data_IF_298943125409
#
_entry.id   IF_298943125409
#
_cell.length_a   1.000
_cell.length_b   1.000
_cell.length_c   1.000
_cell.angle_alpha   90.00
_cell.angle_beta   90.00
_cell.angle_gamma   90.00
#
_symmetry.space_group_name_H-M   'P 1'
#
loop_
_entity.id
_entity.type
_entity.pdbx_description
1 polymer ?
#
# COMPACT_ATOMS: atom_id res chain seq x y z
N UNK A 1 -22.64 19.44 34.57
CA UNK A 1 -22.04 18.22 33.75
C UNK A 1 -22.14 17.95 32.48
N UNK A 2 -20.85 17.82 32.14
CA UNK A 2 -20.85 17.40 30.75
C UNK A 2 -21.39 16.21 30.53
N UNK A 3 -22.38 16.40 29.15
CA UNK A 3 -22.84 14.93 28.65
C UNK A 3 -21.75 14.06 28.27
N UNK A 4 -20.57 14.56 28.02
CA UNK A 4 -19.72 13.59 27.54
C UNK A 4 -18.74 12.96 28.75
N UNK A 5 -19.17 13.24 29.90
CA UNK A 5 -18.46 13.05 31.04
C UNK A 5 -17.78 11.27 31.26
N UNK A 6 -18.72 10.28 30.25
CA UNK A 6 -18.23 8.99 30.37
C UNK A 6 -17.72 8.46 28.88
N UNK A 7 -17.46 9.23 28.05
CA UNK A 7 -16.85 8.84 27.16
C UNK A 7 -15.45 8.72 26.70
N UNK A 8 -14.88 7.45 27.09
CA UNK A 8 -13.49 7.40 26.92
C UNK A 8 -12.86 8.07 26.09
N UNK A 9 -11.32 7.80 26.55
CA UNK A 9 -10.28 8.40 25.36
C UNK A 9 -9.79 6.76 24.86
N UNK A 10 -9.93 6.74 23.69
CA UNK A 10 -9.62 5.72 22.60
C UNK A 10 -8.24 6.18 22.77
N UNK A 11 -7.61 4.58 22.32
CA UNK A 11 -6.04 4.40 22.31
C UNK A 11 -5.43 4.77 21.04
N UNK A 12 -4.30 5.46 21.07
CA UNK A 12 -4.19 6.47 19.86
C UNK A 12 -3.25 5.33 19.08
N UNK A 13 -3.38 4.86 17.53
CA UNK A 13 -3.17 4.68 16.52
C UNK A 13 -1.60 4.35 16.62
N UNK A 14 -0.57 3.27 16.38
CA UNK A 14 0.70 3.04 16.87
C UNK A 14 1.34 3.80 16.00
N UNK A 15 1.41 3.59 14.80
CA UNK A 15 1.93 4.16 13.70
C UNK A 15 1.93 5.67 13.67
N UNK A 16 1.09 6.22 14.00
CA UNK A 16 0.90 7.85 13.95
C UNK A 16 1.59 8.38 15.55
N UNK A 17 1.49 7.59 16.48
CA UNK A 17 2.24 7.94 17.58
C UNK A 17 3.50 7.79 17.73
N UNK A 18 4.16 6.62 17.24
CA UNK A 18 5.39 7.09 16.79
C UNK A 18 6.17 8.04 15.88
N UNK A 19 4.83 8.51 15.03
CA UNK A 19 4.99 9.37 13.81
C UNK A 19 5.69 10.90 14.71
N UNK A 20 4.47 10.78 16.46
CA UNK A 20 4.56 12.60 16.82
C UNK A 20 5.50 12.08 17.84
N UNK A 21 5.88 10.76 18.33
CA UNK A 21 7.21 11.28 19.22
C UNK A 21 8.63 11.68 18.22
N UNK A 22 8.58 11.08 17.46
CA UNK A 22 9.55 11.23 16.16
C UNK A 22 9.68 12.58 16.07
N UNK A 23 8.78 13.35 16.10
CA UNK A 23 8.62 14.78 15.78
C UNK A 23 8.80 15.80 16.76
N UNK A 24 8.37 15.18 17.99
CA UNK A 24 8.46 16.14 19.07
C UNK A 24 9.81 15.81 19.61
N UNK A 25 10.63 14.60 19.54
CA UNK A 25 11.87 14.32 19.76
C UNK A 25 13.69 15.62 19.14
N UNK A 26 13.95 15.98 20.23
CA UNK A 26 14.72 17.09 19.74
C UNK A 26 16.25 16.70 19.20
N UNK A 27 16.44 15.41 19.18
CA UNK A 27 18.01 14.96 19.29
C UNK A 27 18.27 15.05 17.72
N UNK A 28 19.56 15.72 17.94
CA UNK A 28 20.17 15.75 16.56
C UNK A 28 20.16 14.57 15.27
N UNK A 29 20.34 13.15 15.99
CA UNK A 29 20.49 11.74 15.01
C UNK A 29 19.13 11.34 14.92
N UNK A 30 17.98 11.64 15.29
CA UNK A 30 16.95 10.66 15.47
C UNK A 30 16.14 10.59 13.42
N UNK A 31 16.05 9.35 13.92
CA UNK A 31 15.67 8.50 12.93
C UNK A 31 14.49 7.75 12.78
N UNK A 32 13.09 7.86 11.54
CA UNK A 32 12.22 7.70 11.25
C UNK A 32 12.23 6.99 10.26
N UNK A 33 11.69 4.95 11.01
CA UNK A 33 11.54 3.92 9.47
C UNK A 33 10.45 3.63 10.67
N UNK A 34 9.47 4.32 10.74
CA UNK A 34 8.19 3.69 11.43
C UNK A 34 7.24 3.72 9.90
N UNK A 35 6.24 4.87 9.60
CA UNK A 35 5.23 4.73 8.57
C UNK A 35 6.16 4.81 7.26
N UNK A 36 5.30 4.03 6.41
CA UNK A 36 5.87 3.43 5.00
C UNK A 36 5.51 4.44 4.07
N UNK A 37 6.20 5.52 4.25
CA UNK A 37 6.21 6.34 2.94
C UNK A 37 7.93 6.89 2.55
N UNK A 38 7.69 7.25 1.53
CA UNK A 38 8.91 7.49 0.55
C UNK A 38 9.82 8.90 1.02
N UNK A 39 10.60 8.60 0.89
CA UNK A 39 11.81 9.91 1.54
C UNK A 39 13.14 9.83 0.75
N UNK A 40 13.78 11.21 0.58
CA UNK A 40 14.91 11.54 -0.41
C UNK A 40 15.92 11.44 0.58
N UNK A 41 17.03 11.32 0.27
CA UNK A 41 18.27 11.06 0.44
C UNK A 41 18.79 11.68 2.12
N UNK A 42 18.00 12.99 2.15
CA UNK A 42 17.49 14.36 3.37
C UNK A 42 16.56 14.18 4.26
N UNK A 43 15.78 12.53 4.05
CA UNK A 43 14.85 12.53 4.56
C UNK A 43 13.51 13.05 4.81
N UNK A 44 13.48 14.14 3.17
CA UNK A 44 12.16 14.73 2.87
C UNK A 44 10.56 14.09 2.21
N UNK A 45 9.69 14.38 2.47
CA UNK A 45 8.66 14.34 1.26
C UNK A 45 8.97 14.05 0.09
N UNK A 46 9.47 12.60 -0.77
CA UNK A 46 9.25 12.82 -2.50
C UNK A 46 8.29 12.89 -2.99
N UNK A 47 7.55 14.33 -3.72
CA UNK A 47 7.05 13.73 -5.18
C UNK A 47 7.59 13.54 -6.07
N UNK A 48 7.12 12.42 -6.47
CA UNK A 48 7.30 12.04 -8.14
C UNK A 48 7.44 13.36 -9.34
N UNK A 49 8.62 13.55 -9.91
CA UNK A 49 8.27 14.34 -11.51
C UNK A 49 7.06 14.40 -12.06
N UNK A 50 6.80 13.04 -12.25
CA UNK A 50 5.35 13.11 -13.02
C UNK A 50 4.61 13.69 -12.72
N UNK A 51 4.05 13.18 -11.14
CA UNK A 51 2.95 14.16 -10.30
C UNK A 51 2.92 15.73 -10.79
N UNK A 52 4.35 15.96 -10.05
CA UNK A 52 3.93 17.61 -10.30
C UNK A 52 4.15 18.01 -11.86
N UNK A 53 4.37 17.58 -12.45
CA UNK A 53 4.12 17.21 -14.04
C UNK A 53 2.66 17.84 -14.57
N UNK A 54 1.63 16.18 -13.99
CA UNK A 54 0.37 16.49 -14.03
C UNK A 54 -0.62 17.16 -13.10
N UNK A 55 -0.12 18.22 -12.26
CA UNK A 55 -0.19 18.84 -11.06
C UNK A 55 -0.67 20.18 -12.00
N UNK A 56 0.87 20.65 -12.56
CA UNK A 56 0.67 21.43 -13.72
C UNK A 56 -0.39 21.77 -14.92
N UNK A 57 -0.50 20.57 -15.32
CA UNK A 57 -1.73 20.16 -16.56
C UNK A 57 -2.69 20.75 -16.01
N UNK A 58 -3.00 19.84 -15.06
CA UNK A 58 -4.63 20.07 -13.89
C UNK A 58 -4.35 21.82 -13.87
N UNK A 59 -3.74 22.84 -12.97
CA UNK A 59 -4.20 23.91 -13.21
C UNK A 59 -3.98 24.68 -14.26
N UNK A 60 -3.78 24.30 -15.10
CA UNK A 60 -3.87 24.98 -16.54
C UNK A 60 -4.84 24.38 -17.90
N UNK A 61 -5.73 23.45 -16.86
CA UNK A 61 -7.22 22.74 -17.89
C UNK A 61 -7.84 23.48 -17.56
N UNK A 62 -8.37 24.81 -18.53
CA UNK A 62 -9.75 25.18 -18.01
C UNK A 62 -11.14 24.74 -18.29
N UNK A 63 -11.04 23.40 -18.59
CA UNK A 63 -12.24 22.78 -18.43
C UNK A 63 -12.37 21.55 -17.04
N UNK A 64 -11.40 21.75 -16.12
CA UNK A 64 -11.73 21.48 -14.99
C UNK A 64 -12.35 22.34 -14.18
N UNK A 65 -13.46 21.57 -13.21
CA UNK A 65 -13.83 21.98 -11.96
C UNK A 65 -14.35 21.49 -11.02
N UNK A 66 -14.51 21.91 -9.69
CA UNK A 66 -14.81 21.46 -8.30
C UNK A 66 -16.34 20.52 -7.90
N UNK A 67 -16.98 20.60 -9.36
CA UNK A 67 -18.02 19.68 -9.60
C UNK A 67 -18.20 18.13 -8.94
N UNK A 68 -18.91 17.82 -8.27
CA UNK A 68 -19.25 16.36 -7.61
C UNK A 68 -19.24 15.43 -8.82
N UNK A 69 -18.28 14.25 -8.46
CA UNK A 69 -18.17 13.39 -9.45
C UNK A 69 -19.27 12.53 -9.62
N UNK A 70 -19.27 11.31 -10.46
CA UNK A 70 -20.43 9.96 -10.27
C UNK A 70 -20.34 9.44 -8.88
N UNK A 71 -21.16 9.10 -7.97
CA UNK A 71 -21.45 8.38 -6.57
C UNK A 71 -19.66 7.72 -6.48
N UNK A 72 -19.81 6.55 -8.16
CA UNK A 72 -18.80 5.40 -7.98
C UNK A 72 -17.54 6.54 -8.26
N UNK A 73 -17.25 7.54 -8.58
CA UNK A 73 -16.03 7.93 -9.46
C UNK A 73 -15.44 8.66 -10.75
N UNK A 74 -14.67 9.01 -10.55
CA UNK A 74 -14.06 9.41 -11.87
C UNK A 74 -14.33 7.98 -13.13
N UNK A 75 -14.63 7.94 -13.79
CA UNK A 75 -14.95 6.89 -14.66
C UNK A 75 -13.56 6.82 -15.16
N UNK A 76 -12.58 7.42 -15.69
CA UNK A 76 -11.00 7.23 -16.81
C UNK A 76 -10.43 6.67 -15.73
N UNK A 77 -9.85 7.36 -14.60
CA UNK A 77 -9.56 6.48 -13.31
C UNK A 77 -9.93 5.37 -12.97
N UNK A 78 -10.81 4.75 -12.72
CA UNK A 78 -11.49 3.51 -12.70
C UNK A 78 -11.07 2.17 -13.58
N UNK A 79 -10.94 2.92 -14.96
CA UNK A 79 -10.79 2.01 -15.99
C UNK A 79 -9.28 2.00 -16.09
N UNK A 80 -8.65 2.93 -16.06
CA UNK A 80 -6.95 3.28 -15.91
C UNK A 80 -6.59 2.21 -14.91
N UNK A 81 -7.08 2.43 -13.59
CA UNK A 81 -6.66 1.35 -12.14
C UNK A 81 -7.01 0.14 -12.62
N UNK A 82 -8.08 -0.19 -12.90
CA UNK A 82 -8.24 -1.61 -13.28
C UNK A 82 -7.66 -2.54 -14.14
N UNK A 83 -6.79 -1.84 -15.19
CA UNK A 83 -6.28 -2.19 -16.37
C UNK A 83 -4.90 -2.42 -15.67
N UNK A 84 -4.52 -1.52 -14.92
CA UNK A 84 -3.23 -1.39 -14.31
C UNK A 84 -3.22 -3.07 -13.11
N UNK A 85 -4.35 -3.65 -12.43
CA UNK A 85 -4.43 -4.60 -11.42
C UNK A 85 -4.71 -5.63 -12.70
N UNK A 86 -5.39 -5.61 -13.53
CA UNK A 86 -5.66 -6.82 -14.63
C UNK A 86 -4.81 -6.97 -15.58
N UNK A 87 -4.36 -6.31 -16.22
CA UNK A 87 -3.73 -6.32 -17.74
C UNK A 87 -4.39 -5.81 -18.73
N UNK A 88 -4.22 -4.66 -19.66
CA UNK A 88 -4.87 -4.49 -21.04
C UNK A 88 -5.62 -5.57 -21.51
N UNK A 89 -5.08 -6.80 -21.85
CA UNK A 89 -5.61 -7.73 -22.43
C UNK A 89 -6.50 -9.07 -21.35
N UNK A 90 -7.08 -8.06 -20.54
CA UNK A 90 -7.71 -9.52 -19.28
C UNK A 90 -9.13 -9.58 -19.79
N UNK A 91 -9.19 -11.35 -19.43
CA UNK A 91 -10.94 -11.66 -20.26
C UNK A 91 -12.11 -10.73 -19.74
N UNK A 92 -11.52 -10.36 -18.54
CA UNK A 92 -12.58 -10.13 -17.37
C UNK A 92 -13.18 -8.48 -17.80
N UNK A 93 -12.26 -7.67 -18.33
CA UNK A 93 -12.07 -6.25 -19.01
C UNK A 93 -12.80 -6.76 -20.56
N UNK A 94 -12.70 -7.66 -21.14
CA UNK A 94 -13.03 -7.19 -22.28
C UNK A 94 -14.62 -8.32 -22.98
N UNK A 95 -14.80 -8.65 -21.61
CA UNK A 95 -16.63 -9.53 -21.20
C UNK A 95 -17.08 -8.76 -20.93
N UNK A 96 -16.75 -7.66 -19.98
CA UNK A 96 -17.45 -6.44 -18.98
C UNK A 96 -17.83 -7.18 -18.07
N UNK A 97 -16.89 -7.70 -17.18
CA UNK A 97 -16.86 -8.12 -16.28
C UNK A 97 -16.63 -7.67 -14.86
N UNK A 98 -16.01 -6.40 -15.07
CA UNK A 98 -15.14 -5.47 -14.19
C UNK A 98 -15.82 -4.16 -13.25
N UNK A 99 -15.66 -4.12 -12.37
CA UNK A 99 -16.27 -2.81 -11.30
C UNK A 99 -15.97 -2.40 -9.94
N UNK A 100 -16.06 -1.50 -9.33
CA UNK A 100 -15.54 -0.74 -8.20
C UNK A 100 -16.94 -1.09 -6.45
N UNK A 101 -16.16 -1.42 -5.51
CA UNK A 101 -16.45 -0.60 -3.91
C UNK A 101 -16.36 -1.46 -3.05
N UNK A 102 -15.46 -1.49 -2.13
CA UNK A 102 -15.49 -1.95 -0.56
C UNK A 102 -16.58 -2.19 0.27
N UNK A 103 -17.75 -1.91 0.28
CA UNK A 103 -19.37 -2.33 1.00
C UNK A 103 -19.92 -3.91 0.66
N UNK A 104 -19.62 -4.50 0.00
CA UNK A 104 -19.97 -5.67 -0.55
C UNK A 104 -20.05 -6.99 0.51
N UNK A 105 -19.04 -6.59 1.46
CA UNK A 105 -19.14 -7.97 2.31
C UNK A 105 -19.83 -8.25 3.18
N UNK A 106 -20.54 -7.38 3.67
CA UNK A 106 -21.28 -6.56 4.57
C UNK A 106 -22.66 -7.02 3.89
N UNK A 107 -22.95 -7.09 2.88
CA UNK A 107 -24.17 -7.06 2.03
C UNK A 107 -24.65 -8.26 1.52
N UNK A 108 -23.53 -8.82 0.78
CA UNK A 108 -23.35 -10.06 0.23
C UNK A 108 -23.08 -10.89 1.75
N UNK A 109 -23.37 -10.83 2.76
CA UNK A 109 -23.75 -11.60 4.23
C UNK A 109 -22.30 -12.44 4.60
N UNK A 110 -21.37 -12.15 4.14
CA UNK A 110 -20.02 -13.21 4.71
C UNK A 110 -20.11 -12.50 6.25
N UNK A 111 -19.90 -13.79 6.98
CA UNK A 111 -19.98 -13.42 8.43
C UNK A 111 -18.94 -14.40 8.91
N UNK A 112 -17.81 -14.63 8.58
CA UNK A 112 -16.69 -15.74 8.93
C UNK A 112 -15.35 -15.35 8.06
N UNK A 113 -15.09 -14.33 8.24
CA UNK A 113 -13.32 -14.02 7.67
C UNK A 113 -12.11 -13.99 8.25
N UNK A 114 -11.57 -15.15 7.97
CA UNK A 114 -10.58 -16.02 8.51
C UNK A 114 -9.48 -15.75 7.13
N UNK A 115 -8.18 -15.20 8.08
CA UNK A 115 -6.72 -14.91 7.72
C UNK A 115 -6.04 -16.26 7.14
N UNK A 116 -5.92 -16.77 5.67
CA UNK A 116 -4.38 -17.44 5.63
C UNK A 116 -3.60 -17.05 5.13
N UNK A 117 -2.76 -18.42 5.35
CA UNK A 117 -1.48 -18.49 4.83
C UNK A 117 -0.96 -18.68 3.21
N UNK A 118 -1.09 -17.78 2.46
CA UNK A 118 -0.59 -17.76 1.21
C UNK A 118 0.47 -17.50 0.86
N UNK A 119 1.29 -17.60 1.74
CA UNK A 119 3.05 -17.40 1.58
C UNK A 119 3.92 -18.75 2.04
N UNK A 120 4.54 -19.11 1.59
CA UNK A 120 5.88 -20.08 1.62
C UNK A 120 6.82 -19.61 2.03
N UNK A 121 7.08 -19.38 3.66
CA UNK A 121 8.55 -18.20 4.00
C UNK A 121 9.66 -19.04 3.36
N UNK A 122 9.63 -20.45 2.71
CA UNK A 122 11.07 -21.08 2.45
C UNK A 122 11.20 -20.76 1.45
N UNK A 123 9.89 -20.81 0.57
CA UNK A 123 10.43 -20.22 -1.50
C UNK A 123 10.16 -18.95 -1.67
N UNK A 124 9.68 -18.18 -0.24
CA UNK A 124 9.53 -16.40 -0.21
C UNK A 124 8.81 -16.39 -1.28
N UNK A 125 7.53 -17.04 -1.52
CA UNK A 125 6.75 -16.93 -2.44
C UNK A 125 5.35 -17.07 -2.33
N UNK A 126 4.24 -17.39 -3.33
CA UNK A 126 2.98 -17.70 -3.19
C UNK A 126 2.97 -19.06 -3.03
N UNK A 127 2.42 -19.47 -1.94
CA UNK A 127 1.93 -21.22 -2.00
C UNK A 127 0.59 -21.28 -2.11
N UNK A 128 0.38 -21.54 -3.63
CA UNK A 128 -0.56 -21.99 -4.47
C UNK A 128 0.03 -23.16 -4.80
N UNK A 129 0.86 -24.68 -4.21
CA UNK A 129 0.37 -25.88 -4.37
C UNK A 129 -0.30 -26.87 -4.57
N UNK A 130 -1.15 -26.50 -3.47
CA UNK A 130 -2.40 -26.89 -3.05
C UNK A 130 -3.31 -26.33 -4.44
N UNK A 131 -4.36 -27.33 -4.71
CA UNK A 131 -5.27 -27.11 -6.07
C UNK A 131 -6.65 -26.51 -4.76
N UNK A 132 -6.01 -25.83 -3.35
CA UNK A 132 -7.55 -26.17 -2.45
C UNK A 132 -8.21 -24.79 -2.59
N UNK A 133 -7.66 -23.87 -2.97
CA UNK A 133 -8.42 -22.29 -3.13
C UNK A 133 -9.57 -22.81 -4.14
N UNK A 134 -9.23 -23.43 -5.05
CA UNK A 134 -10.21 -23.86 -6.18
C UNK A 134 -10.99 -24.98 -5.90
N UNK A 135 -10.40 -25.60 -4.96
CA UNK A 135 -11.65 -26.88 -4.66
C UNK A 135 -12.27 -26.20 -3.15
N UNK A 136 -12.42 -25.47 -2.49
CA UNK A 136 -13.22 -24.93 -1.24
C UNK A 136 -13.59 -23.51 -1.63
N UNK A 137 -14.36 -23.61 -3.11
CA UNK A 137 -15.40 -22.39 -3.42
C UNK A 137 -14.69 -21.58 -2.63
N UNK A 138 -13.71 -20.52 -2.65
CA UNK A 138 -13.49 -19.23 -1.71
C UNK A 138 -13.71 -18.17 -2.48
N UNK A 139 -14.14 -17.29 -2.28
CA UNK A 139 -14.13 -16.05 -2.54
C UNK A 139 -12.75 -14.98 -2.26
N UNK A 140 -11.97 -15.00 -3.03
CA UNK A 140 -10.69 -13.82 -3.42
C UNK A 140 -10.77 -12.47 -3.07
N UNK A 141 -10.57 -11.98 -1.73
CA UNK A 141 -9.79 -10.86 -1.51
C UNK A 141 -8.12 -10.41 -2.16
N UNK A 142 -7.99 -9.86 -2.78
CA UNK A 142 -6.60 -8.73 -3.03
C UNK A 142 -6.43 -7.60 -2.48
N UNK A 143 -5.43 -7.43 -1.16
CA UNK A 143 -4.74 -5.76 -1.40
C UNK A 143 -3.74 -5.85 -2.17
N UNK A 144 -3.82 -4.68 -2.56
CA UNK A 144 -2.73 -4.33 -3.79
C UNK A 144 -2.45 -2.85 -3.15
N UNK A 145 -1.14 -2.63 -2.22
CA UNK A 145 -1.28 -1.72 -2.00
C UNK A 145 0.34 -1.12 -2.23
N UNK A 146 0.73 -2.13 -2.84
CA UNK A 146 2.53 -2.09 -3.56
C UNK A 146 2.96 -2.25 -4.42
N UNK A 147 1.92 -2.55 -5.55
CA UNK A 147 2.08 -2.73 -7.09
C UNK A 147 3.45 -2.08 -7.58
N UNK A 148 4.56 -2.40 -7.90
CA UNK A 148 5.65 -2.14 -8.40
C UNK A 148 6.85 -2.17 -7.47
N UNK A 149 6.34 -2.32 -6.38
CA UNK A 149 8.04 -2.25 -5.35
C UNK A 149 8.27 -3.51 -4.79
N UNK A 150 7.34 -4.68 -5.64
CA UNK A 150 7.87 -6.15 -5.51
C UNK A 150 9.04 -6.13 -6.39
N UNK A 151 8.58 -6.34 -7.62
CA UNK A 151 9.26 -6.82 -8.81
C UNK A 151 10.24 -5.80 -9.35
N UNK A 152 9.62 -4.61 -9.21
CA UNK A 152 10.11 -3.02 -10.03
C UNK A 152 9.25 -3.26 -11.29
N UNK A 153 7.90 -3.69 -11.59
CA UNK A 153 7.01 -4.01 -12.32
C UNK A 153 5.60 -4.21 -11.86
N UNK A 154 4.72 -3.19 -12.66
CA UNK A 154 3.37 -3.43 -12.33
C UNK A 154 2.76 -4.44 -13.05
N UNK A 155 3.39 -5.03 -13.96
CA UNK A 155 2.90 -6.49 -14.45
C UNK A 155 3.08 -7.48 -13.60
N UNK A 156 4.69 -7.58 -13.39
CA UNK A 156 5.00 -8.74 -12.26
C UNK A 156 4.27 -9.10 -11.42
N UNK A 157 3.85 -7.54 -11.16
CA UNK A 157 3.26 -7.91 -9.61
C UNK A 157 2.13 -7.74 -9.59
N UNK A 158 1.12 -7.79 -10.45
CA UNK A 158 0.24 -7.81 -10.62
C UNK A 158 -0.20 -9.48 -11.30
N UNK A 159 0.92 -10.33 -11.13
CA UNK A 159 0.56 -11.73 -11.83
C UNK A 159 -0.06 -12.45 -10.83
N UNK A 160 -0.55 -12.52 -9.43
CA UNK A 160 -1.34 -13.15 -8.72
C UNK A 160 -2.79 -12.87 -9.27
N UNK A 161 -2.94 -11.63 -8.87
CA UNK A 161 -4.69 -11.56 -9.29
C UNK A 161 -4.77 -11.28 -10.73
N UNK A 162 -3.85 -11.65 -11.90
CA UNK A 162 -4.27 -12.26 -12.98
C UNK A 162 -4.41 -13.89 -13.25
N UNK A 163 -3.55 -14.18 -12.91
CA UNK A 163 -3.78 -15.81 -12.78
C UNK A 163 -4.99 -16.22 -11.72
N UNK A 164 -5.55 -15.97 -10.87
CA UNK A 164 -6.44 -15.94 -10.31
C UNK A 164 -7.70 -15.20 -11.48
N UNK A 165 -7.95 -14.51 -11.91
CA UNK A 165 -9.06 -14.49 -12.80
C UNK A 165 -8.44 -15.38 -14.10
N UNK A 166 -7.73 -15.63 -14.60
CA UNK A 166 -7.99 -16.29 -15.55
C UNK A 166 -8.09 -17.77 -15.06
N UNK A 167 -8.11 -18.14 -13.64
CA UNK A 167 -8.43 -19.34 -13.43
C UNK A 167 -10.14 -19.45 -13.41
N UNK A 168 -10.67 -18.29 -13.89
CA UNK A 168 -12.33 -17.82 -13.47
C UNK A 168 -12.78 -17.38 -12.38
N UNK A 169 -12.05 -17.49 -10.93
CA UNK A 169 -12.07 -16.68 -9.74
C UNK A 169 -13.40 -14.76 -10.42
N UNK A 170 -14.38 -15.25 -9.44
CA UNK A 170 -14.82 -13.82 -9.14
C UNK A 170 -13.95 -13.56 -7.93
N UNK A 171 -13.85 -11.91 -7.78
CA UNK A 171 -12.93 -11.72 -7.12
C UNK A 171 -13.24 -10.36 -6.86
N UNK A 172 -12.10 -9.46 -5.46
CA UNK A 172 -12.63 -8.54 -5.41
C UNK A 172 -10.65 -7.88 -5.10
N UNK A 173 -10.16 -6.65 -5.58
CA UNK A 173 -9.05 -6.25 -5.15
C UNK A 173 -9.04 -4.63 -5.26
N UNK A 174 -8.47 -4.44 -3.68
CA UNK A 174 -8.22 -3.04 -3.10
C UNK A 174 -7.10 -2.47 -3.73
N UNK A 175 -6.80 -1.91 -4.91
CA UNK A 175 -5.68 -0.86 -5.29
C UNK A 175 -5.47 0.55 -4.54
N UNK A 176 -4.30 0.38 -3.75
CA UNK A 176 -3.95 2.04 -3.25
C UNK A 176 -2.86 2.42 -4.21
N UNK A 177 -3.19 3.78 -4.19
CA UNK A 177 -2.48 4.77 -5.08
C UNK A 177 -1.43 5.68 -4.15
N UNK A 178 -1.37 5.39 -2.91
CA UNK A 178 -0.69 6.07 -2.02
C UNK A 178 0.70 5.97 -1.77
N UNK A 179 1.30 4.46 -2.50
CA UNK A 179 2.55 4.83 -2.26
C UNK A 179 3.47 4.62 -3.88
N UNK A 180 2.86 3.96 -4.80
CA UNK A 180 3.49 4.03 -6.20
C UNK A 180 3.54 5.01 -6.75
N UNK A 181 2.18 5.83 -6.67
CA UNK A 181 1.90 7.38 -6.99
C UNK A 181 2.67 8.54 -5.60
N UNK A 182 3.07 7.94 -4.70
CA UNK A 182 3.42 8.99 -3.64
C UNK A 182 2.26 9.51 -3.24
N UNK A 183 0.95 9.38 -3.90
CA UNK A 183 -0.45 10.48 -3.37
C UNK A 183 -0.84 9.67 -1.80
N UNK A 184 -0.26 9.94 -0.66
CA UNK A 184 -0.60 9.32 0.42
C UNK A 184 -1.75 10.24 1.08
N UNK A 185 -2.06 11.23 1.25
CA UNK A 185 -3.02 12.07 1.60
C UNK A 185 -4.16 12.31 0.63
N UNK A 186 -4.44 12.28 -0.60
CA UNK A 186 -4.80 12.42 -1.54
C UNK A 186 -6.27 11.68 -1.83
N UNK A 187 -5.75 10.73 -0.71
CA UNK A 187 -6.70 9.16 -0.96
C UNK A 187 -7.37 8.39 -1.79
N UNK A 188 -6.33 8.48 -2.91
CA UNK A 188 -6.58 7.50 -4.59
C UNK A 188 -6.50 6.09 -3.96
N UNK A 189 -7.30 5.57 -4.22
CA UNK A 189 -7.58 3.80 -4.30
C UNK A 189 -8.74 3.34 -5.20
N UNK A 190 -8.92 2.55 -5.71
CA UNK A 190 -9.78 1.85 -7.03
C UNK A 190 -10.08 0.06 -5.95
N UNK A 191 -11.41 0.08 -5.94
CA UNK A 191 -11.56 -1.49 -5.79
C UNK A 191 -11.84 -1.69 -7.02
N UNK A 192 -11.50 -2.95 -7.18
CA UNK A 192 -12.12 -3.84 -8.73
C UNK A 192 -12.80 -5.22 -7.86
N UNK A 193 -13.59 -5.40 -9.20
CA UNK A 193 -14.62 -6.86 -8.75
C UNK A 193 -14.86 -7.21 -10.15
N UNK A 194 -14.35 -8.51 -10.06
CA UNK A 194 -14.35 -9.32 -10.86
C UNK A 194 -15.70 -10.49 -10.71
N UNK A 195 -16.53 -10.13 -11.54
CA UNK A 195 -17.87 -11.08 -11.85
C UNK A 195 -17.98 -11.94 -12.80
N UNK A 196 -19.00 -12.74 -12.56
CA UNK A 196 -19.21 -14.09 -13.67
C UNK A 196 -19.57 -13.64 -14.48
N UNK A 197 -20.68 -12.35 -14.52
CA UNK A 197 -20.90 -12.00 -15.85
C UNK A 197 -21.26 -10.54 -15.45
N UNK A 198 -21.67 -9.87 -16.69
CA UNK A 198 -22.42 -8.30 -16.76
C UNK A 198 -23.36 -8.04 -15.88
N UNK A 199 -24.34 -9.27 -15.79
CA UNK A 199 -25.76 -9.10 -14.79
C UNK A 199 -25.93 -9.24 -13.88
N UNK A 200 -24.85 -9.94 -13.05
CA UNK A 200 -24.42 -10.07 -11.85
C UNK A 200 -23.37 -9.21 -11.30
N UNK A 201 -22.55 -8.35 -11.97
CA UNK A 201 -21.81 -6.85 -11.93
C UNK A 201 -22.63 -6.00 -11.58
N UNK A 202 -23.99 -5.57 -12.71
CA UNK A 202 -24.74 -4.69 -12.63
C UNK A 202 -25.46 -4.63 -11.24
N UNK A 203 -25.80 -5.95 -10.58
CA UNK A 203 -26.38 -5.95 -9.20
C UNK A 203 -25.83 -5.66 -8.36
N UNK A 204 -24.01 -5.92 -8.13
CA UNK A 204 -23.51 -5.83 -7.49
C UNK A 204 -23.19 -4.21 -7.32
N UNK A 205 -23.14 -3.53 -8.51
CA UNK A 205 -22.56 -2.13 -8.69
C UNK A 205 -23.98 -1.00 -7.96
N UNK A 206 -25.13 -1.26 -7.84
CA UNK A 206 -26.42 -0.85 -7.53
C UNK A 206 -26.42 -0.52 -6.08
N UNK A 207 -25.33 -2.16 -5.31
CA UNK A 207 -25.59 -1.96 -4.04
C UNK A 207 -24.44 -1.25 -3.70
N UNK A 208 -23.39 -1.20 -4.16
CA UNK A 208 -21.88 -0.26 -4.09
C UNK A 208 -22.68 1.15 -4.11
N UNK A 209 -23.36 1.87 -4.97
CA UNK A 209 -23.52 3.31 -5.46
C UNK A 209 -24.13 3.61 -3.77
N UNK A 210 -25.21 2.34 -3.55
CA UNK A 210 -26.09 3.09 -2.58
C UNK A 210 -24.81 3.25 -1.02
N UNK A 211 -24.09 2.08 -0.84
CA UNK A 211 -22.91 2.55 0.09
C UNK A 211 -22.12 3.43 -0.04
N UNK A 212 -21.69 3.57 -0.80
CA UNK A 212 -20.93 5.14 -1.39
C UNK A 212 -21.78 6.08 -0.96
N UNK A 213 -23.03 6.24 -1.45
CA UNK A 213 -23.87 7.78 -1.42
C UNK A 213 -24.45 7.49 0.27
N UNK A 214 -24.31 6.74 0.85
CA UNK A 214 -24.53 6.66 2.61
C UNK A 214 -23.20 6.96 3.04
N UNK A 215 -22.23 6.83 3.17
CA UNK A 215 -20.76 6.63 3.67
C UNK A 215 -20.09 7.97 3.40
N UNK A 216 -20.04 8.19 2.39
CA UNK A 216 -19.58 9.44 1.45
C UNK A 216 -20.00 10.39 0.55
N UNK A 217 -21.27 10.07 0.24
CA UNK A 217 -21.55 10.76 -1.09
C UNK A 217 -21.28 10.37 -2.44
N UNK A 218 -19.36 10.75 -2.43
CA UNK A 218 -19.03 10.84 -3.79
C UNK A 218 -17.34 10.93 -3.60
N UNK A 219 -16.38 10.42 -3.84
CA UNK A 219 -14.66 10.40 -4.07
C UNK A 219 -13.97 11.87 -4.04
N UNK A 220 -12.91 12.38 -3.60
CA UNK A 220 -12.24 13.17 -4.13
C UNK A 220 -11.67 12.90 -5.57
N UNK A 221 -11.31 14.36 -6.35
CA UNK A 221 -11.55 14.20 -7.37
C UNK A 221 -9.86 14.28 -7.97
N UNK A 222 -9.40 15.20 -7.16
CA UNK A 222 -7.67 15.74 -7.46
C UNK A 222 -7.01 14.40 -7.65
N UNK A 223 -6.48 13.87 -6.64
CA UNK A 223 -5.75 12.54 -7.18
C UNK A 223 -6.13 11.51 -7.74
N UNK A 224 -7.07 11.29 -8.26
CA UNK A 224 -8.33 10.79 -9.13
C UNK A 224 -7.52 11.02 -10.26
N UNK A 225 -7.69 12.37 -10.36
CA UNK A 225 -7.51 13.31 -11.73
C UNK A 225 -5.77 12.94 -12.34
N UNK A 226 -4.90 13.20 -11.39
CA UNK A 226 -3.70 12.72 -11.09
C UNK A 226 -3.37 11.85 -12.00
N UNK A 227 -4.02 10.37 -11.30
CA UNK A 227 -2.93 8.90 -11.44
C UNK A 227 -3.60 8.84 -12.95
N UNK A 228 -5.01 9.52 -13.35
CA UNK A 228 -5.84 9.27 -14.20
C UNK A 228 -5.17 9.69 -15.91
N UNK A 229 -4.75 11.04 -15.49
CA UNK A 229 -3.81 11.75 -16.79
C UNK A 229 -2.35 10.91 -16.91
N UNK A 230 -2.16 10.76 -15.81
CA UNK A 230 -0.76 9.74 -16.08
C UNK A 230 -0.72 8.51 -16.37
N UNK A 231 -1.67 7.85 -16.02
CA UNK A 231 -2.16 6.16 -16.56
C UNK A 231 -2.70 5.98 -18.06
N UNK A 232 -2.93 7.18 -18.09
CA UNK A 232 -4.07 7.60 -20.13
C UNK A 232 -3.50 7.81 -20.86
N UNK A 233 -2.06 8.68 -20.60
CA UNK A 233 -1.07 8.78 -21.51
C UNK A 233 0.34 8.39 -21.75
N UNK A 234 0.77 7.97 -22.72
CA UNK A 234 2.15 6.96 -22.54
C UNK A 234 3.16 7.85 -22.09
N UNK A 235 3.32 8.85 -22.57
CA UNK A 235 4.21 9.63 -22.44
C UNK A 235 4.48 10.21 -20.90
N UNK A 236 3.44 10.48 -20.11
CA UNK A 236 3.45 10.37 -18.78
C UNK A 236 4.02 9.33 -18.07
N UNK A 237 3.07 7.93 -18.29
CA UNK A 237 3.38 6.66 -18.03
C UNK A 237 4.84 6.57 -18.24
N UNK A 238 5.32 6.28 -19.29
CA UNK A 238 6.86 6.43 -19.40
C UNK A 238 7.89 6.76 -18.19
N UNK A 239 7.26 7.95 -17.52
CA UNK A 239 7.74 9.13 -16.81
C UNK A 239 7.71 8.32 -15.14
N UNK A 240 6.63 7.69 -15.04
CA UNK A 240 6.74 6.79 -13.75
C UNK A 240 7.92 5.67 -13.40
N UNK A 241 8.19 6.34 -12.01
CA UNK A 241 9.41 5.39 -11.91
C UNK A 241 8.74 3.71 -12.06
N UNK A 242 9.25 3.05 -13.05
CA UNK A 242 9.23 1.65 -13.06
C UNK A 242 9.75 0.75 -11.53
N UNK A 243 10.81 1.32 -10.79
CA UNK A 243 11.38 0.77 -10.22
C UNK A 243 11.19 1.58 -8.77
N UNK A 244 10.37 1.56 -8.09
CA UNK A 244 10.24 2.32 -7.12
C UNK A 244 10.84 1.40 -5.65
N UNK A 245 11.82 0.77 -6.20
CA UNK A 245 12.48 -0.03 -5.14
C UNK A 245 13.48 0.79 -4.28
N UNK A 246 13.63 0.67 -2.94
CA UNK A 246 14.69 1.38 -2.13
C UNK A 246 16.27 1.06 -2.25
N UNK A 247 16.86 1.81 -2.43
CA UNK A 247 18.38 1.93 -3.19
C UNK A 247 18.60 -0.16 -1.78
N UNK A 248 19.71 -0.84 -2.60
CA UNK A 248 20.10 -2.11 -1.87
C UNK A 248 20.53 -1.40 -0.39
N UNK A 249 20.11 -1.73 0.62
CA UNK A 249 20.82 -1.53 1.92
C UNK A 249 22.21 -2.32 2.10
N UNK A 250 23.36 -1.96 2.62
CA UNK A 250 24.52 -2.55 3.66
C UNK A 250 24.08 -3.27 4.48
N UNK A 251 23.96 -4.94 4.75
CA UNK A 251 23.53 -5.10 5.78
C UNK A 251 24.60 -4.56 7.12
N UNK A 252 23.83 -5.22 8.51
CA UNK A 252 24.94 -4.53 9.61
C UNK A 252 26.26 -5.20 9.60
N UNK A 253 27.07 -4.46 10.04
CA UNK A 253 28.52 -4.89 9.22
C UNK A 253 28.99 -6.22 9.86
N UNK A 254 29.91 -7.25 9.38
CA UNK A 254 30.40 -8.55 9.98
C UNK A 254 30.86 -8.49 11.26
N UNK A 255 30.62 -7.89 12.30
CA UNK A 255 30.27 -8.37 13.45
C UNK A 255 28.93 -8.18 14.19
N UNK A 256 28.28 -7.91 13.41
CA UNK A 256 26.64 -8.45 14.29
C UNK A 256 25.60 -9.42 14.29
N UNK A 257 25.37 -9.79 15.86
CA UNK A 257 25.73 -11.57 16.00
C UNK A 257 24.16 -11.84 14.83
N UNK A 258 24.20 -12.94 14.67
CA UNK A 258 23.12 -13.96 13.87
C UNK A 258 23.24 -13.39 12.53
N UNK A 259 22.32 -13.60 11.80
CA UNK A 259 22.28 -13.18 10.01
C UNK A 259 21.15 -12.24 9.60
N UNK A 260 21.77 -11.56 8.63
CA UNK A 260 21.12 -10.43 8.15
C UNK A 260 20.82 -10.16 6.80
N UNK A 261 20.74 -11.34 6.20
CA UNK A 261 20.60 -11.40 4.53
C UNK A 261 19.09 -11.49 4.53
N UNK A 262 18.09 -11.64 5.52
CA UNK A 262 16.53 -11.23 5.11
C UNK A 262 16.50 -9.72 4.85
N UNK A 263 17.28 -8.86 5.67
CA UNK A 263 17.11 -7.85 5.24
C UNK A 263 17.12 -7.13 3.96
N UNK A 264 18.23 -7.91 2.89
CA UNK A 264 17.92 -7.58 1.55
C UNK A 264 17.49 -8.32 0.62
N UNK A 265 17.12 -9.52 0.97
CA UNK A 265 16.51 -10.35 0.43
C UNK A 265 14.50 -10.18 0.55
N UNK A 266 13.97 -9.45 1.28
CA UNK A 266 12.50 -9.17 1.81
C UNK A 266 12.37 -7.90 0.67
N UNK A 267 10.94 -8.25 0.12
CA UNK A 267 10.37 -7.22 -0.63
C UNK A 267 9.77 -6.08 -0.35
N UNK A 268 9.57 -5.72 -0.87
CA UNK A 268 9.23 -4.11 -0.70
C UNK A 268 9.73 -3.26 -0.21
N UNK A 269 8.68 -2.10 0.74
CA UNK A 269 8.55 -0.68 1.52
C UNK A 269 9.65 -1.14 2.72
N UNK A 270 9.41 -2.67 3.39
CA UNK A 270 9.68 -2.89 4.86
C UNK A 270 10.79 -4.07 4.90
N UNK A 271 11.02 -3.94 6.23
CA UNK A 271 11.80 -4.91 6.11
C UNK A 271 11.56 -5.68 8.13
N UNK A 272 11.30 -6.96 8.26
CA UNK A 272 11.08 -7.49 9.31
C UNK A 272 12.44 -7.70 10.26
N UNK A 273 13.32 -6.87 10.94
CA UNK A 273 14.54 -7.24 11.80
C UNK A 273 14.53 -8.66 12.33
N UNK A 274 13.60 -8.79 12.90
CA UNK A 274 13.86 -9.71 13.82
C UNK A 274 14.07 -8.97 15.28
N UNK A 275 14.42 -7.78 15.59
CA UNK A 275 14.00 -7.43 16.93
C UNK A 275 13.38 -7.69 17.74
N UNK A 276 13.45 -7.87 18.85
CA UNK A 276 12.77 -8.48 19.66
C UNK A 276 12.01 -6.85 20.71
N UNK A 277 10.71 -6.87 21.32
CA UNK A 277 10.16 -5.71 21.65
C UNK A 277 11.02 -5.04 22.71
N UNK A 278 12.26 -5.68 23.77
CA UNK A 278 12.80 -4.82 24.31
C UNK A 278 13.78 -4.15 23.55
N UNK A 279 14.60 -4.83 21.93
CA UNK A 279 15.47 -3.91 21.61
C UNK A 279 15.01 -3.04 20.68
N UNK A 280 13.52 -3.30 20.35
CA UNK A 280 12.80 -2.27 19.83
C UNK A 280 12.63 -1.02 20.61
N UNK A 281 12.67 -0.93 22.12
CA UNK A 281 12.84 -0.16 23.35
C UNK A 281 13.89 0.78 23.45
N UNK A 282 14.64 -0.29 23.53
CA UNK A 282 16.73 0.16 23.30
C UNK A 282 16.23 1.22 22.33
N UNK A 283 16.01 0.76 20.69
CA UNK A 283 16.43 1.39 19.35
C UNK A 283 15.69 2.85 19.74
N UNK A 284 14.28 2.90 20.30
CA UNK A 284 13.71 4.39 20.34
C UNK A 284 14.08 4.91 21.35
N UNK A 285 14.22 4.80 22.31
CA UNK A 285 14.62 5.40 23.36
C UNK A 285 16.07 5.75 23.77
N UNK A 286 17.14 5.00 23.79
CA UNK A 286 18.43 4.92 23.88
C UNK A 286 19.26 5.89 22.28
N UNK A 287 18.63 5.11 21.15
CA UNK A 287 19.33 5.19 19.86
C UNK A 287 18.05 6.36 19.12
N UNK A 288 17.12 7.11 19.38
CA UNK A 288 16.09 7.65 19.02
C UNK A 288 15.79 7.46 17.29
N UNK A 289 15.91 5.93 17.35
CA UNK A 289 15.79 5.25 15.96
C UNK A 289 14.23 4.88 16.48
N UNK A 290 13.34 5.06 15.23
CA UNK A 290 11.95 4.81 15.69
C UNK A 290 11.13 3.82 14.43
N UNK A 291 11.00 2.64 14.75
CA UNK A 291 10.26 1.76 14.16
C UNK A 291 9.12 0.48 15.75
N UNK A 292 8.54 0.30 14.33
CA UNK A 292 7.19 -0.46 14.98
C UNK A 292 7.88 -1.43 16.24
N UNK A 293 7.22 -1.29 17.07
CA UNK A 293 6.86 -2.70 18.22
C UNK A 293 7.28 -4.08 17.57
N UNK A 294 6.87 -4.58 16.68
CA UNK A 294 7.06 -5.68 15.55
C UNK A 294 8.60 -5.99 14.79
N UNK A 295 9.64 -4.69 15.19
CA UNK A 295 10.52 -5.29 14.61
C UNK A 295 10.59 -4.97 13.11
N UNK A 296 9.24 -4.14 12.65
CA UNK A 296 9.18 -3.62 11.18
C UNK A 296 9.63 -2.27 11.35
N UNK A 297 10.91 -2.16 9.71
CA UNK A 297 11.10 -1.01 9.59
C UNK A 297 10.69 -0.82 7.91
N UNK A 298 10.70 0.60 8.23
CA UNK A 298 10.75 1.13 6.81
C UNK A 298 11.79 1.63 6.06
N UNK A 299 12.15 0.98 4.81
CA UNK A 299 13.56 1.01 4.63
C UNK A 299 13.75 2.57 3.85
N UNK A 300 12.42 3.10 2.98
CA UNK A 300 12.67 4.26 2.74
C UNK A 300 13.31 5.29 3.65
N UNK A 301 13.52 5.13 5.33
CA UNK A 301 13.86 6.02 5.98
C UNK A 301 15.36 6.27 6.53
N UNK A 302 15.96 4.99 5.44
CA UNK A 302 17.40 4.86 5.40
C UNK A 302 17.61 5.56 4.37
N UNK A 303 19.03 6.29 4.49
CA UNK A 303 19.74 7.43 3.73
C UNK A 303 21.04 6.89 4.20
N UNK A 304 21.92 7.68 3.03
CA UNK A 304 23.55 7.20 2.82
C UNK A 304 24.02 7.96 4.27
N UNK A 305 23.50 9.48 4.95
CA UNK A 305 23.79 9.26 5.97
C UNK A 305 23.53 9.16 7.17
N UNK A 306 22.45 7.78 7.50
CA UNK A 306 22.05 7.84 8.38
C UNK A 306 22.48 6.26 8.91
N UNK A 307 22.53 5.64 7.95
CA UNK A 307 22.51 4.00 7.26
C UNK A 307 23.55 3.31 8.48
N UNK A 308 24.45 4.12 8.64
CA UNK A 308 25.66 3.63 9.87
C UNK A 308 25.33 3.55 11.55
N UNK A 309 24.60 4.63 11.53
CA UNK A 309 24.09 5.20 12.95
C UNK A 309 23.23 4.07 12.83
N UNK A 310 22.15 3.83 12.08
CA UNK A 310 21.22 2.55 12.23
C UNK A 310 21.92 1.30 12.21
N UNK A 311 22.95 0.75 11.74
CA UNK A 311 23.17 0.09 11.66
C UNK A 311 24.10 -0.49 13.09
N UNK A 312 24.99 0.24 13.57
CA UNK A 312 25.57 0.12 14.77
C UNK A 312 24.39 0.37 15.92
N UNK A 313 23.34 1.39 16.05
CA UNK A 313 22.45 1.03 16.95
C UNK A 313 21.67 -0.15 17.18
N UNK A 314 21.81 -0.86 15.63
CA UNK A 314 21.04 -2.54 15.81
C UNK A 314 21.59 -3.31 16.66
N UNK A 315 23.41 -3.50 15.91
CA UNK A 315 24.49 -3.68 16.66
C UNK A 315 24.19 -3.97 18.15
N UNK A 316 24.12 -2.46 18.79
CA UNK A 316 24.52 -2.61 20.41
C UNK A 316 23.13 -2.85 20.90
N UNK A 317 21.82 -3.01 20.21
CA UNK A 317 20.65 -3.20 21.03
C UNK A 317 20.61 -4.86 20.95
N UNK A 318 21.60 -5.15 19.81
CA UNK A 318 21.62 -7.21 19.87
C UNK A 318 22.50 -7.57 21.02
N UNK A 319 23.73 -6.78 21.22
CA UNK A 319 24.65 -7.31 22.09
C UNK A 319 24.62 -6.61 23.36
N UNK A 320 23.41 -5.58 23.93
CA UNK A 320 23.56 -5.17 24.77
C UNK A 320 22.13 -5.53 25.82
N UNK A 321 21.05 -5.63 24.83
CA UNK A 321 19.59 -6.21 25.34
C UNK A 321 19.04 -7.80 25.02
N UNK A 322 19.57 -8.19 26.08
CA UNK A 322 18.77 -9.51 26.25
C UNK A 322 17.06 -9.76 26.43
#
# INVERSE_FOLDING_TARGET
MSVFTDVPQAPPVAVFKLTADFRDDPHPQKVNLGVGAYRTDDCQPWVLPVVKKVERLIVEDQSLNHEYLPILGLPEFRSAASKVALGDDSPAISENRVENHNGVFTDAGFKDIRPYHYWDANKRGLDLTDSWTISRNLFVFFDSAYQGFASGSLEKDAWAIRYFVSQGFELFVAQSFSKNFGLYNERVGNLTVVARDSENLSRTLSQMEKIVRTTWSNPPSQGARIVSKTLNCPELFAECPADARPAPIQTPGSGTPGTWDHITAQIGMFSFTGLNPKQVEYMVKEKHVYLMASGRINMCGLTSKNIDYVAQSIHEAVTKIQ
#
